data_IF_300786515332
#
_entry.id   IF_300786515332
#
_cell.length_a   1.000
_cell.length_b   1.000
_cell.length_c   1.000
_cell.angle_alpha   90.00
_cell.angle_beta   90.00
_cell.angle_gamma   90.00
#
_symmetry.space_group_name_H-M   'P 1'
#
loop_
_entity.id
_entity.type
_entity.pdbx_description
1 polymer ?
#
# COMPACT_ATOMS: atom_id res chain seq x y z
N UNK A 1 -10.79 -24.58 -4.82
CA UNK A 1 -10.20 -23.37 -5.70
C UNK A 1 -10.79 -23.03 -6.83
N UNK A 2 -11.88 -21.81 -6.72
CA UNK A 2 -12.70 -21.45 -7.92
C UNK A 2 -11.88 -20.31 -8.92
N UNK A 3 -12.00 -20.95 -9.99
CA UNK A 3 -11.73 -20.13 -11.29
C UNK A 3 -12.39 -18.68 -11.09
N UNK A 4 -12.05 -17.63 -11.10
CA UNK A 4 -12.96 -16.55 -10.92
C UNK A 4 -12.44 -15.60 -11.96
N UNK A 5 -13.09 -15.39 -13.68
CA UNK A 5 -12.28 -14.51 -14.40
C UNK A 5 -13.12 -13.53 -14.59
N UNK A 6 -14.06 -13.13 -13.66
CA UNK A 6 -14.89 -11.56 -13.89
C UNK A 6 -14.11 -10.38 -13.81
N UNK A 7 -12.81 -10.28 -13.40
CA UNK A 7 -12.14 -9.33 -13.14
C UNK A 7 -11.06 -9.44 -12.46
N UNK A 8 -9.76 -8.78 -12.62
CA UNK A 8 -8.25 -8.40 -11.48
C UNK A 8 -9.12 -8.48 -10.04
N UNK A 9 -9.89 -7.12 -10.24
CA UNK A 9 -10.36 -6.96 -8.69
C UNK A 9 -11.29 -7.77 -7.41
N UNK A 10 -10.92 -9.02 -8.07
CA UNK A 10 -11.47 -9.65 -7.11
C UNK A 10 -10.27 -10.92 -6.27
N UNK A 11 -9.31 -10.13 -6.60
CA UNK A 11 -8.07 -10.85 -5.51
C UNK A 11 -8.06 -9.85 -4.23
N UNK A 12 -7.48 -11.17 -3.74
CA UNK A 12 -7.97 -10.78 -1.92
C UNK A 12 -6.21 -10.59 -1.47
N UNK A 13 -5.57 -10.09 -0.62
CA UNK A 13 -4.79 -10.09 0.45
C UNK A 13 -4.25 -11.49 0.57
N UNK A 14 -3.08 -11.73 0.02
CA UNK A 14 -1.80 -12.71 0.64
C UNK A 14 -1.63 -12.73 2.12
N UNK A 15 -1.36 -13.65 2.60
CA UNK A 15 -1.02 -13.72 4.15
C UNK A 15 -0.24 -13.16 4.73
N UNK A 16 1.00 -12.75 3.83
CA UNK A 16 1.97 -11.86 3.85
C UNK A 16 1.38 -10.54 3.55
N UNK A 17 0.92 -10.04 2.92
CA UNK A 17 0.41 -9.03 2.90
C UNK A 17 -0.32 -8.54 4.24
N UNK A 18 -1.31 -9.47 4.95
CA UNK A 18 -2.23 -9.29 6.13
C UNK A 18 -1.85 -8.86 7.30
N UNK A 19 -0.37 -9.67 7.36
CA UNK A 19 1.13 -9.75 8.40
C UNK A 19 1.31 -8.10 8.18
N UNK A 20 2.10 -7.85 7.19
CA UNK A 20 2.22 -6.66 6.68
C UNK A 20 1.55 -5.33 7.52
N UNK A 21 0.35 -5.47 7.08
CA UNK A 21 -0.86 -4.68 7.27
C UNK A 21 -0.99 -4.14 8.87
N UNK A 22 -1.07 -5.71 9.49
CA UNK A 22 -1.36 -5.63 10.70
C UNK A 22 -0.25 -5.08 11.88
N UNK A 23 1.18 -5.50 11.23
CA UNK A 23 1.98 -5.07 11.69
C UNK A 23 2.50 -3.44 11.42
N UNK A 24 1.99 -2.97 10.64
CA UNK A 24 2.35 -1.36 9.77
C UNK A 24 1.67 -0.43 11.07
N UNK A 25 2.82 0.63 11.12
CA UNK A 25 2.87 1.57 11.92
C UNK A 25 2.16 2.73 11.47
N UNK A 26 0.89 3.05 12.13
CA UNK A 26 0.23 4.06 11.82
C UNK A 26 -0.42 5.20 12.35
N UNK A 27 -0.84 6.62 11.63
CA UNK A 27 -0.78 7.61 12.29
C UNK A 27 -2.07 8.48 11.59
N UNK A 28 -2.01 9.69 11.63
CA UNK A 28 -2.81 10.42 11.16
C UNK A 28 -2.68 11.02 9.92
N UNK A 29 -3.36 10.57 8.71
CA UNK A 29 -2.70 11.05 7.39
C UNK A 29 -3.12 12.39 7.02
N UNK A 30 -4.42 13.35 7.89
CA UNK A 30 -4.86 14.70 7.53
C UNK A 30 -3.33 15.50 8.31
N UNK A 31 -2.51 15.25 9.20
CA UNK A 31 -1.66 15.94 9.54
C UNK A 31 -0.24 15.37 9.09
N UNK A 32 -0.51 14.47 8.16
CA UNK A 32 1.31 13.38 7.09
C UNK A 32 1.64 13.20 8.43
N UNK A 33 1.30 12.31 9.66
CA UNK A 33 2.23 11.32 10.57
C UNK A 33 2.34 10.16 10.62
N UNK A 34 1.12 9.69 9.67
CA UNK A 34 1.05 7.92 9.26
C UNK A 34 2.88 8.17 8.19
N UNK A 35 3.56 6.93 8.92
CA UNK A 35 4.86 6.66 8.74
C UNK A 35 4.30 5.80 7.28
N UNK A 36 3.63 5.01 7.18
CA UNK A 36 3.53 3.83 6.49
C UNK A 36 3.04 4.65 5.06
N UNK A 37 2.12 5.42 5.26
CA UNK A 37 1.35 6.44 3.90
C UNK A 37 2.52 7.24 3.55
N UNK A 38 3.70 7.45 3.91
CA UNK A 38 4.75 8.78 3.78
C UNK A 38 5.67 8.09 3.13
N UNK A 39 5.96 6.70 3.76
CA UNK A 39 7.09 5.64 2.99
C UNK A 39 6.63 4.93 1.95
N UNK A 40 4.79 4.87 1.61
CA UNK A 40 4.28 4.26 0.15
C UNK A 40 4.39 5.66 -1.13
N UNK A 41 3.91 6.52 -0.59
CA UNK A 41 4.39 7.74 -1.21
C UNK A 41 5.49 8.27 -2.04
N UNK A 42 6.60 8.16 -0.57
CA UNK A 42 8.07 8.53 -1.74
C UNK A 42 8.98 7.51 -2.15
N UNK A 43 8.38 6.04 -1.75
CA UNK A 43 8.64 5.20 -2.92
C UNK A 43 8.05 5.12 -4.17
N UNK A 44 6.84 5.45 -3.98
CA UNK A 44 6.10 5.66 -5.16
C UNK A 44 6.68 6.73 -6.26
N UNK A 45 6.99 7.77 -5.73
CA UNK A 45 7.67 8.99 -6.45
C UNK A 45 9.13 8.53 -6.76
N UNK A 46 9.71 8.12 -6.26
CA UNK A 46 11.34 7.52 -6.55
C UNK A 46 11.10 6.35 -7.80
N UNK A 47 10.05 5.03 -7.53
CA UNK A 47 10.17 4.36 -8.74
C UNK A 47 9.28 5.00 -10.34
N UNK A 48 8.54 5.72 -10.17
CA UNK A 48 7.78 7.03 -11.18
C UNK A 48 8.88 7.89 -11.72
N UNK A 49 9.96 8.39 -10.79
CA UNK A 49 10.75 9.44 -11.16
C UNK A 49 10.33 10.87 -10.88
N UNK A 50 9.40 10.92 -9.92
CA UNK A 50 8.17 12.34 -9.48
C UNK A 50 9.24 13.12 -8.25
N UNK A 51 10.53 12.83 -8.19
CA UNK A 51 11.26 13.36 -6.94
C UNK A 51 10.99 15.10 -6.74
N UNK A 52 10.83 15.55 -5.88
CA UNK A 52 9.93 17.20 -5.74
C UNK A 52 11.02 18.22 -6.94
N UNK A 53 9.71 18.43 -7.70
CA UNK A 53 9.81 19.58 -9.00
C UNK A 53 9.88 21.23 -7.69
#
# INVERSE_FOLDING_TARGET
MTVDLRSDTVTVPTEGMRRAIAAAEVGDDVYHDDPTVNALEARVAEILGLGAA
#
